data_IF_332712489430
#
_entry.id   IF_332712489430
#
_cell.length_a   1.000
_cell.length_b   1.000
_cell.length_c   1.000
_cell.angle_alpha   90.00
_cell.angle_beta   90.00
_cell.angle_gamma   90.00
#
_symmetry.space_group_name_H-M   'P 1'
#
loop_
_entity.id
_entity.type
_entity.pdbx_description
1 polymer ?
#
# COMPACT_ATOMS: atom_id res chain seq x y z
N UNK A 1 -10.28 29.90 -0.80
CA UNK A 1 -9.12 28.62 -0.63
C UNK A 1 -8.18 28.60 -0.26
N UNK A 2 -7.98 27.78 0.98
CA UNK A 2 -6.72 27.12 1.69
C UNK A 2 -5.72 26.40 0.95
N UNK A 3 -4.86 27.27 0.68
CA UNK A 3 -3.37 26.47 0.01
C UNK A 3 -3.67 25.00 0.47
N UNK A 4 -2.90 23.99 -0.71
CA UNK A 4 -2.45 23.01 0.04
C UNK A 4 -1.40 22.63 0.52
N UNK A 5 -0.95 22.98 1.78
CA UNK A 5 0.24 22.80 1.95
C UNK A 5 0.38 21.29 3.08
N UNK A 6 1.60 21.12 3.70
CA UNK A 6 1.29 19.71 4.51
C UNK A 6 1.15 20.48 6.30
N UNK A 7 0.86 20.08 6.88
CA UNK A 7 -0.05 20.46 8.41
C UNK A 7 1.88 20.18 9.06
N UNK A 8 2.68 19.61 8.56
CA UNK A 8 4.15 19.99 9.42
C UNK A 8 5.17 21.47 8.81
N UNK A 9 4.54 21.74 7.89
CA UNK A 9 4.64 23.36 7.21
C UNK A 9 4.05 24.05 7.36
N UNK A 10 2.38 24.02 7.27
CA UNK A 10 1.92 25.17 7.65
C UNK A 10 1.70 25.37 9.34
N UNK A 11 1.72 24.79 10.09
CA UNK A 11 1.62 24.50 11.51
C UNK A 11 2.93 24.18 12.32
N UNK A 12 3.30 23.13 12.17
CA UNK A 12 4.19 22.18 12.91
C UNK A 12 5.74 23.06 13.06
N UNK A 13 6.06 23.86 11.26
CA UNK A 13 7.46 24.22 11.59
C UNK A 13 7.60 25.58 12.54
N UNK A 14 6.29 26.62 11.87
CA UNK A 14 6.02 27.67 12.14
C UNK A 14 6.60 27.55 14.55
N UNK A 15 5.48 26.66 14.96
CA UNK A 15 5.01 26.63 16.29
C UNK A 15 6.46 26.29 16.90
N UNK A 16 7.25 25.62 15.99
CA UNK A 16 8.83 24.67 16.76
C UNK A 16 9.30 26.03 16.81
N UNK A 17 9.22 27.40 16.07
CA UNK A 17 10.00 28.56 15.62
C UNK A 17 9.79 29.40 17.03
N UNK A 18 8.86 28.98 17.77
CA UNK A 18 7.87 30.02 18.94
C UNK A 18 7.21 31.12 18.12
N UNK A 19 6.51 30.38 17.17
CA UNK A 19 5.58 31.57 16.50
C UNK A 19 4.08 31.12 17.47
N UNK A 20 3.08 32.10 17.41
CA UNK A 20 1.76 31.72 17.64
C UNK A 20 1.58 31.62 18.84
N UNK A 21 2.78 31.98 19.93
CA UNK A 21 2.31 31.43 21.65
C UNK A 21 2.09 30.18 21.49
N UNK A 22 2.92 29.51 20.93
CA UNK A 22 2.29 27.85 20.54
C UNK A 22 3.99 26.85 20.97
N UNK A 23 3.94 25.89 22.04
CA UNK A 23 5.30 25.63 22.25
C UNK A 23 4.65 23.55 22.00
N UNK A 24 6.05 22.83 21.21
CA UNK A 24 6.17 22.07 20.46
C UNK A 24 6.96 21.46 21.62
N UNK A 25 6.11 19.79 21.89
CA UNK A 25 6.64 19.37 22.88
C UNK A 25 7.19 17.79 22.23
N UNK A 26 7.96 17.24 21.98
CA UNK A 26 8.41 15.60 21.14
C UNK A 26 8.78 14.96 22.83
N UNK A 27 7.99 13.61 22.29
CA UNK A 27 8.24 12.87 23.45
C UNK A 27 8.44 11.55 22.85
N UNK A 28 9.91 11.07 22.99
CA UNK A 28 10.45 9.82 22.09
C UNK A 28 9.78 9.02 22.42
N UNK A 29 9.46 7.37 21.63
CA UNK A 29 8.84 6.35 21.43
C UNK A 29 9.76 5.47 20.92
N UNK A 30 9.90 4.46 22.18
CA UNK A 30 11.03 3.22 21.14
C UNK A 30 9.42 2.27 21.13
N UNK A 31 9.53 2.81 19.77
CA UNK A 31 8.31 1.77 18.29
C UNK A 31 8.80 1.43 17.15
N UNK A 32 8.57 0.37 16.98
CA UNK A 32 8.89 0.06 15.72
C UNK A 32 7.62 0.77 14.63
N UNK A 33 8.00 2.06 13.42
CA UNK A 33 6.68 2.64 12.79
C UNK A 33 7.18 2.24 11.38
N UNK A 34 6.21 1.96 10.82
CA UNK A 34 6.35 1.52 9.28
C UNK A 34 5.07 2.51 8.64
N UNK A 35 6.21 3.36 7.43
CA UNK A 35 4.78 3.98 6.30
C UNK A 35 4.37 3.32 5.60
N UNK A 36 3.22 2.85 5.90
CA UNK A 36 2.64 1.43 4.85
C UNK A 36 1.70 2.25 4.00
N UNK A 37 2.28 3.34 3.05
CA UNK A 37 1.71 3.54 1.77
C UNK A 37 1.93 3.34 0.45
N UNK A 38 2.76 2.10 0.57
CA UNK A 38 2.76 1.00 -0.71
C UNK A 38 2.83 -0.31 -0.73
N UNK A 39 2.70 -0.87 -1.52
CA UNK A 39 2.94 -2.59 -1.59
C UNK A 39 3.48 -2.52 -1.30
N UNK A 40 4.83 -2.12 -2.08
CA UNK A 40 6.68 -1.97 -1.24
C UNK A 40 7.04 -2.43 0.71
N UNK A 41 6.54 -1.46 0.92
CA UNK A 41 6.34 -0.86 2.52
C UNK A 41 5.01 -1.86 3.11
N UNK A 42 4.04 -2.14 2.65
CA UNK A 42 3.25 -3.28 2.59
C UNK A 42 3.94 -5.14 2.76
N UNK A 43 4.91 -5.16 1.89
CA UNK A 43 5.02 -6.78 1.45
C UNK A 43 5.94 -7.45 2.80
N UNK A 44 7.11 -7.07 3.77
CA UNK A 44 7.51 -7.14 4.91
C UNK A 44 6.88 -7.82 5.94
N UNK A 45 5.79 -7.19 6.03
CA UNK A 45 5.05 -7.45 7.22
C UNK A 45 3.98 -8.62 7.25
N UNK A 46 3.73 -9.36 5.85
CA UNK A 46 2.85 -9.98 5.74
C UNK A 46 3.71 -11.75 5.56
N UNK A 47 3.02 -12.78 5.82
CA UNK A 47 3.53 -13.72 5.61
C UNK A 47 4.76 -14.45 4.81
N UNK A 48 5.26 -14.83 4.90
CA UNK A 48 6.31 -15.65 3.94
C UNK A 48 5.72 -16.84 3.13
N UNK A 49 5.31 -17.42 1.97
CA UNK A 49 5.31 -18.86 1.50
C UNK A 49 6.25 -19.70 1.67
N UNK A 50 7.72 -19.25 2.50
CA UNK A 50 8.48 -19.89 2.62
C UNK A 50 9.39 -19.95 0.64
N UNK A 51 9.03 -19.71 0.12
CA UNK A 51 9.55 -19.61 -2.02
C UNK A 51 10.28 -18.11 -2.16
N UNK A 52 9.98 -17.20 -0.86
CA UNK A 52 10.23 -15.84 -1.25
C UNK A 52 9.36 -14.74 -1.62
N UNK A 53 8.00 -15.10 -1.64
CA UNK A 53 6.38 -14.16 -1.66
C UNK A 53 5.85 -13.99 -0.49
N UNK A 54 5.24 -13.06 -0.09
CA UNK A 54 4.55 -12.47 0.76
C UNK A 54 2.98 -12.68 0.55
N UNK A 55 2.79 -13.66 1.21
CA UNK A 55 1.20 -14.21 1.00
C UNK A 55 0.03 -14.05 1.98
N UNK A 56 -1.39 -14.22 1.28
CA UNK A 56 -2.46 -13.84 2.05
C UNK A 56 -3.37 -14.43 1.87
N UNK A 57 -4.24 -15.51 2.39
CA UNK A 57 -5.71 -16.05 2.00
C UNK A 57 -5.10 -17.35 1.41
N UNK A 58 -5.90 -17.90 0.53
CA UNK A 58 -5.34 -19.13 -0.26
C UNK A 58 -4.59 -18.83 -1.39
N UNK A 59 -3.64 -18.61 -1.39
CA UNK A 59 -2.48 -18.92 -2.78
C UNK A 59 -1.78 -20.09 -3.11
N UNK A 60 -1.45 -20.73 -3.88
CA UNK A 60 -0.85 -20.84 -4.90
C UNK A 60 0.27 -20.47 -6.14
N UNK A 61 1.32 -20.46 -5.49
CA UNK A 61 2.66 -20.33 -6.55
C UNK A 61 3.35 -21.14 -7.11
N UNK A 62 3.71 -21.25 -8.16
CA UNK A 62 5.32 -22.36 -8.93
C UNK A 62 5.57 -21.35 -9.66
N UNK A 63 7.20 -21.77 -9.60
CA UNK A 63 8.29 -20.73 -10.10
C UNK A 63 8.16 -19.03 -10.43
N UNK A 64 7.62 -18.87 -9.27
CA UNK A 64 7.38 -17.32 -8.76
C UNK A 64 7.87 -16.89 -7.45
N UNK A 65 8.61 -15.76 -7.53
CA UNK A 65 9.64 -15.31 -6.00
C UNK A 65 9.30 -13.80 -6.39
N UNK A 66 9.47 -13.36 -5.23
CA UNK A 66 9.76 -11.60 -4.95
C UNK A 66 7.94 -10.76 -5.04
N UNK A 67 7.06 -11.78 -5.11
CA UNK A 67 5.36 -11.50 -4.89
C UNK A 67 4.96 -11.41 -3.83
N UNK A 68 4.02 -10.31 -4.24
CA UNK A 68 3.33 -9.74 -2.99
C UNK A 68 1.62 -10.62 -3.47
N UNK A 69 0.77 -11.34 -2.75
CA UNK A 69 -0.43 -12.48 -3.44
C UNK A 69 -1.53 -12.03 -1.86
N UNK A 70 -2.22 -11.30 -2.96
CA UNK A 70 -3.20 -11.10 -1.30
C UNK A 70 -4.58 -11.50 -2.21
N UNK A 71 -4.95 -12.42 -1.50
CA UNK A 71 -6.27 -13.31 -2.11
C UNK A 71 -7.58 -12.57 -0.68
N UNK A 72 -8.28 -11.96 -0.78
CA UNK A 72 -9.20 -11.36 -0.26
C UNK A 72 -10.63 -12.11 -0.12
N UNK A 73 -10.52 -12.98 -1.12
CA UNK A 73 -11.49 -13.83 -1.48
C UNK A 73 -11.35 -15.98 -0.56
N UNK A 74 -12.44 -15.78 0.30
CA UNK A 74 -12.45 -16.68 0.71
C UNK A 74 -12.74 -18.04 0.09
N UNK A 75 -13.75 -18.45 -1.07
CA UNK A 75 -13.93 -19.45 -1.66
C UNK A 75 -13.22 -19.28 -2.77
N UNK A 76 -12.07 -18.69 -3.07
CA UNK A 76 -11.51 -18.54 -4.61
C UNK A 76 -10.03 -18.28 -4.04
N UNK A 77 -9.16 -19.54 -5.21
CA UNK A 77 -7.79 -19.92 -5.05
C UNK A 77 -7.08 -18.66 -6.10
N UNK A 78 -6.05 -18.06 -5.02
CA UNK A 78 -4.93 -17.27 -5.91
C UNK A 78 -4.12 -17.77 -6.89
N UNK A 79 -3.84 -18.18 -8.13
CA UNK A 79 -2.56 -19.29 -8.45
C UNK A 79 -2.08 -18.54 -9.35
N UNK A 80 -0.49 -18.45 -8.92
CA UNK A 80 0.21 -17.61 -10.22
C UNK A 80 1.82 -18.37 -11.02
N UNK A 81 1.85 -18.48 -11.54
CA UNK A 81 2.99 -19.35 -11.92
C UNK A 81 3.88 -18.61 -12.64
N UNK A 82 5.34 -18.78 -12.53
CA UNK A 82 6.61 -17.87 -14.01
C UNK A 82 6.52 -16.36 -13.15
N UNK A 83 6.07 -15.80 -12.35
CA UNK A 83 5.92 -14.22 -12.34
C UNK A 83 6.93 -13.98 -10.89
N UNK A 84 7.39 -12.51 -11.34
CA UNK A 84 8.52 -12.08 -10.29
C UNK A 84 8.15 -10.70 -9.99
N UNK A 85 8.52 -10.28 -8.30
CA UNK A 85 8.72 -8.92 -8.27
C UNK A 85 7.20 -8.16 -8.62
N UNK A 86 5.76 -8.72 -8.63
CA UNK A 86 4.57 -8.37 -8.78
C UNK A 86 3.66 -8.27 -7.33
N UNK A 87 2.68 -7.53 -7.23
CA UNK A 87 1.91 -7.35 -6.59
C UNK A 87 0.68 -7.85 -7.40
N UNK A 88 -0.25 -9.29 -6.99
CA UNK A 88 -1.45 -9.19 -6.70
C UNK A 88 -2.53 -9.18 -6.05
N UNK A 89 -3.59 -8.73 -5.93
CA UNK A 89 -4.10 -8.03 -4.81
C UNK A 89 -5.76 -8.69 -5.91
N UNK A 90 -6.51 -9.63 -5.27
CA UNK A 90 -8.07 -10.32 -5.57
C UNK A 90 -8.91 -10.05 -4.74
N UNK A 91 -9.73 -9.24 -4.69
CA UNK A 91 -11.14 -9.03 -4.04
C UNK A 91 -12.30 -9.83 -4.50
N UNK A 92 -13.28 -9.48 -3.98
CA UNK A 92 -14.79 -9.95 -4.53
C UNK A 92 -15.37 -9.38 -5.61
N UNK A 93 -14.65 -7.63 -5.74
CA UNK A 93 -14.48 -6.89 -6.75
C UNK A 93 -13.73 -6.88 -8.08
N UNK A 94 -12.47 -6.97 -7.73
CA UNK A 94 -11.69 -6.36 -8.75
C UNK A 94 -10.21 -7.31 -8.79
N UNK A 95 -9.65 -7.23 -9.44
CA UNK A 95 -8.24 -7.92 -9.31
C UNK A 95 -7.13 -6.66 -9.63
N UNK A 96 -6.41 -6.72 -8.89
CA UNK A 96 -5.31 -5.49 -9.24
C UNK A 96 -3.66 -6.81 -9.42
N UNK A 97 -3.25 -6.48 -10.68
CA UNK A 97 -1.76 -6.55 -11.00
C UNK A 97 -0.85 -5.75 -11.08
N UNK A 98 0.45 -5.35 -10.73
CA UNK A 98 1.27 -4.27 -10.94
C UNK A 98 2.77 -5.00 -10.56
N UNK A 99 3.74 -4.65 -11.06
CA UNK A 99 5.12 -4.39 -10.42
C UNK A 99 5.42 -4.02 -9.10
N UNK A 100 5.91 -4.13 -7.91
CA UNK A 100 5.99 -3.79 -6.87
C UNK A 100 6.15 -2.71 -7.53
N UNK A 101 7.73 -2.23 -7.98
CA UNK A 101 8.39 -1.02 -8.25
C UNK A 101 7.82 -0.04 -8.80
N UNK A 102 5.87 -0.25 -9.37
CA UNK A 102 5.29 0.44 -9.81
C UNK A 102 3.96 0.86 -9.07
N UNK A 103 3.87 0.49 -7.81
CA UNK A 103 3.05 0.56 -7.23
C UNK A 103 2.31 1.71 -6.94
N UNK A 104 3.13 2.97 -7.10
CA UNK A 104 2.65 4.42 -7.52
C UNK A 104 1.16 4.65 -8.37
N UNK A 105 1.49 3.61 -9.54
CA UNK A 105 0.34 4.18 -10.33
C UNK A 105 -0.67 3.60 -10.47
N UNK A 106 -0.94 2.68 -9.20
CA UNK A 106 -2.82 2.03 -9.24
C UNK A 106 -3.44 3.56 -8.77
N UNK A 107 -2.92 4.75 -8.43
CA UNK A 107 -3.59 6.17 -8.72
C UNK A 107 -4.22 6.38 -9.81
N UNK A 108 -3.59 6.08 -10.73
CA UNK A 108 -4.15 6.15 -11.85
C UNK A 108 -5.07 5.31 -12.30
N UNK A 109 -4.71 4.15 -11.94
CA UNK A 109 -5.38 3.11 -12.56
C UNK A 109 -6.88 3.42 -11.74
N UNK A 110 -7.02 3.64 -10.33
CA UNK A 110 -8.12 3.60 -9.76
C UNK A 110 -9.38 5.37 -10.61
N UNK A 111 -8.10 6.21 -10.87
CA UNK A 111 -8.95 7.39 -11.60
C UNK A 111 -9.44 6.85 -12.97
N UNK A 112 -8.73 5.66 -13.54
CA UNK A 112 -9.44 5.25 -14.84
C UNK A 112 -10.46 4.15 -14.72
N UNK A 113 -10.07 3.32 -13.61
CA UNK A 113 -11.63 2.57 -13.42
C UNK A 113 -12.64 3.46 -13.06
N UNK A 114 -12.64 4.08 -12.12
CA UNK A 114 -13.60 5.07 -11.82
C UNK A 114 -14.11 5.62 -12.90
N UNK A 115 -13.83 6.35 -14.28
CA UNK A 115 -13.78 6.90 -15.35
C UNK A 115 -14.84 5.66 -16.20
N UNK A 116 -14.17 4.50 -16.15
CA UNK A 116 -15.12 3.71 -17.07
C UNK A 116 -16.08 3.07 -16.68
N UNK A 117 -15.96 2.87 -15.36
CA UNK A 117 -16.98 1.42 -14.05
C UNK A 117 -18.09 2.45 -13.64
N UNK A 118 -17.69 4.03 -12.93
CA UNK A 118 -18.13 4.41 -12.13
C UNK A 118 -17.76 4.14 -10.68
N UNK A 119 -17.80 4.95 -9.81
CA UNK A 119 -17.24 4.75 -8.47
C UNK A 119 -17.42 3.75 -8.04
N UNK A 120 -18.41 2.25 -8.26
CA UNK A 120 -18.70 1.22 -7.23
C UNK A 120 -17.36 0.47 -7.70
N UNK A 121 -16.07 0.98 -8.47
CA UNK A 121 -14.93 -0.35 -8.40
C UNK A 121 -13.62 0.68 -7.85
N UNK A 122 -13.72 1.90 -7.55
CA UNK A 122 -13.31 2.53 -7.25
C UNK A 122 -12.81 3.69 -5.43
#
# INVERSE_FOLDING_TARGET
CMEKVSVDIAVMEPASHGGCGVHVAAIPLEIQWYDVGSYEALAPHLPGDGKGNNVTGLTVSVDSAGNLLINDRPDAVLAVAGLHDIAVVSTDRATLVVPISQSQQVKAVVAEVAARAGGRYA
#
